data_IF_861114912513
#
_entry.id   IF_861114912513
#
_cell.length_a   1.000
_cell.length_b   1.000
_cell.length_c   1.000
_cell.angle_alpha   90.00
_cell.angle_beta   90.00
_cell.angle_gamma   90.00
#
_symmetry.space_group_name_H-M   'P 1'
#
loop_
_entity.id
_entity.type
_entity.pdbx_description
1 polymer ?
#
# COMPACT_ATOMS: atom_id res chain seq x y z
N UNK A 1 4.12 5.06 23.44
CA UNK A 1 4.41 4.10 23.64
C UNK A 1 3.80 3.46 22.60
N UNK A 2 4.41 2.44 21.89
CA UNK A 2 3.36 1.76 20.88
C UNK A 2 3.26 0.22 21.61
N UNK A 3 2.73 -0.61 21.37
CA UNK A 3 2.37 -2.08 21.69
C UNK A 3 2.48 -3.10 20.97
N UNK A 4 1.59 -3.54 20.19
CA UNK A 4 1.91 -5.18 18.90
C UNK A 4 1.86 -4.16 17.48
N UNK A 5 0.93 -2.62 17.60
CA UNK A 5 0.98 -1.75 16.72
C UNK A 5 1.40 -0.52 16.65
N UNK A 6 1.61 -0.13 15.53
CA UNK A 6 1.81 1.57 15.47
C UNK A 6 1.57 2.37 14.61
N UNK A 7 0.99 3.43 14.24
CA UNK A 7 0.43 3.98 12.65
C UNK A 7 1.91 4.93 12.48
N UNK A 8 1.94 5.24 11.09
CA UNK A 8 2.34 6.37 10.50
C UNK A 8 1.47 7.33 9.85
N UNK A 9 1.58 8.44 10.05
CA UNK A 9 1.27 9.49 8.99
C UNK A 9 2.24 9.87 7.56
N UNK A 10 1.67 9.49 6.56
CA UNK A 10 2.71 9.80 5.27
C UNK A 10 1.96 11.17 4.84
N UNK A 11 1.60 12.30 5.76
CA UNK A 11 0.87 13.37 5.12
C UNK A 11 2.46 14.36 4.32
N UNK A 12 3.63 14.25 5.76
CA UNK A 12 4.77 15.14 4.40
C UNK A 12 4.94 14.60 3.58
N UNK A 13 5.16 13.37 3.14
CA UNK A 13 5.50 13.09 1.77
C UNK A 13 4.00 13.32 1.08
N UNK A 14 2.97 13.69 0.90
CA UNK A 14 1.97 13.85 0.52
C UNK A 14 2.23 15.09 -0.43
N UNK A 15 2.65 16.13 0.56
CA UNK A 15 2.57 17.26 0.60
C UNK A 15 4.03 17.92 0.39
N UNK A 16 4.83 17.29 0.05
CA UNK A 16 6.63 17.56 -0.77
C UNK A 16 6.77 17.05 -1.64
N UNK A 17 6.17 15.81 -1.59
CA UNK A 17 6.69 14.89 -2.93
C UNK A 17 5.11 14.75 -3.93
N UNK A 18 4.27 14.73 -3.21
CA UNK A 18 3.38 14.34 -3.87
C UNK A 18 2.20 12.91 -3.88
N UNK A 19 3.31 12.10 -2.92
CA UNK A 19 2.96 10.72 -2.47
C UNK A 19 2.42 10.30 -1.62
N UNK A 20 1.21 9.71 -1.71
CA UNK A 20 0.17 9.29 -0.96
C UNK A 20 0.44 7.81 -0.22
N UNK A 21 -0.71 7.48 0.86
CA UNK A 21 0.24 6.19 1.67
C UNK A 21 -0.89 5.10 0.51
N UNK A 22 -1.52 5.20 -0.06
CA UNK A 22 -1.85 4.53 -1.16
C UNK A 22 -0.67 3.98 -2.26
N UNK A 23 0.68 5.03 -2.52
CA UNK A 23 1.10 4.81 -3.53
C UNK A 23 2.20 3.99 -2.60
N UNK A 24 2.38 4.59 -1.30
CA UNK A 24 4.03 3.87 -0.86
C UNK A 24 3.47 1.78 -0.73
N UNK A 25 2.03 2.04 -0.17
CA UNK A 25 1.20 0.60 -0.79
C UNK A 25 1.50 -0.28 -1.98
N UNK A 26 1.18 0.48 -2.82
CA UNK A 26 1.49 0.07 -4.02
C UNK A 26 2.66 -0.03 -4.06
N UNK A 27 3.68 0.22 -4.02
CA UNK A 27 5.36 0.11 -4.13
C UNK A 27 5.39 -1.09 -3.01
N UNK A 28 5.06 -1.41 -1.81
CA UNK A 28 5.40 -2.71 -1.32
C UNK A 28 4.99 -3.53 -2.16
N UNK A 29 4.32 -3.33 -2.84
CA UNK A 29 3.33 -4.57 -3.81
C UNK A 29 4.92 -5.00 -4.48
N UNK A 30 4.71 -4.17 -4.96
CA UNK A 30 6.40 -4.44 -5.77
C UNK A 30 7.46 -4.63 -5.71
N UNK A 31 7.44 -5.22 -4.27
CA UNK A 31 8.76 -5.29 -3.30
C UNK A 31 8.86 -6.70 -2.91
N UNK A 32 7.53 -7.07 -2.86
CA UNK A 32 7.16 -8.09 -2.45
C UNK A 32 6.14 -8.50 -1.21
N UNK A 33 6.02 -7.38 -0.81
CA UNK A 33 5.27 -7.32 0.58
C UNK A 33 3.62 -7.33 0.06
N UNK A 34 2.88 -7.58 1.07
CA UNK A 34 1.18 -7.10 1.34
C UNK A 34 1.40 -5.82 1.92
N UNK A 35 0.94 -5.05 1.76
CA UNK A 35 0.83 -3.35 2.26
C UNK A 35 0.07 -4.01 3.63
N UNK A 36 0.41 -2.88 4.59
CA UNK A 36 -0.04 -2.88 5.89
C UNK A 36 -1.45 -2.16 5.34
N UNK A 37 -2.03 -1.97 7.34
CA UNK A 37 -3.43 -1.11 6.94
C UNK A 37 -3.01 0.35 6.56
N UNK A 38 -4.15 0.81 5.40
CA UNK A 38 -3.69 2.08 4.99
C UNK A 38 -5.19 2.50 5.39
N UNK A 39 -5.10 4.29 5.55
CA UNK A 39 -6.18 4.91 5.72
C UNK A 39 -7.20 4.58 6.91
N UNK A 40 -6.69 4.30 8.05
CA UNK A 40 -7.17 3.75 9.70
C UNK A 40 -6.21 3.48 10.43
N UNK A 41 -6.71 4.26 11.42
CA UNK A 41 -7.68 5.11 11.94
C UNK A 41 -7.85 6.27 11.02
N UNK A 42 -8.82 7.03 11.67
CA UNK A 42 -9.26 8.49 10.34
C UNK A 42 -8.62 9.24 10.79
N UNK A 43 -8.40 9.13 12.23
CA UNK A 43 -7.28 10.82 12.51
C UNK A 43 -6.41 10.91 12.39
N UNK A 44 -5.38 9.86 11.62
CA UNK A 44 -4.38 9.41 11.07
C UNK A 44 -3.93 10.13 9.76
N UNK A 45 -4.03 11.40 9.46
CA UNK A 45 -3.66 11.58 7.67
C UNK A 45 -2.61 11.12 6.76
N UNK A 46 -3.06 10.35 5.72
CA UNK A 46 -2.21 9.21 4.89
C UNK A 46 -2.12 8.43 6.00
N UNK A 47 -2.16 7.88 6.67
CA UNK A 47 -1.98 6.96 7.69
C UNK A 47 -1.64 5.26 6.91
N UNK A 48 -0.52 4.65 7.51
CA UNK A 48 0.11 3.21 7.39
C UNK A 48 0.00 2.88 9.20
N UNK A 49 -0.57 1.67 8.92
CA UNK A 49 -0.77 0.68 10.29
C UNK A 49 0.14 -0.08 10.39
N UNK A 50 0.70 -0.51 11.22
CA UNK A 50 2.06 -1.78 10.97
C UNK A 50 1.43 -2.66 12.38
N UNK A 51 1.32 -3.56 12.24
CA UNK A 51 0.91 -5.27 12.53
C UNK A 51 2.14 -6.10 12.94
N UNK A 52 2.86 -6.36 12.61
CA UNK A 52 3.84 -7.78 12.62
C UNK A 52 3.47 -9.13 13.37
N UNK A 53 3.29 -9.01 14.45
CA UNK A 53 2.61 -10.35 15.52
C UNK A 53 3.89 -10.53 15.85
N UNK A 54 3.83 -11.77 16.67
CA UNK A 54 4.91 -12.38 17.23
C UNK A 54 5.79 -13.13 16.56
N UNK A 55 4.96 -13.56 15.25
CA UNK A 55 5.45 -14.80 15.19
C UNK A 55 6.48 -14.49 13.80
N UNK A 56 6.46 -13.31 13.82
CA UNK A 56 7.67 -12.72 12.66
C UNK A 56 9.02 -12.71 13.60
N UNK A 57 10.17 -12.94 13.05
CA UNK A 57 11.48 -12.76 13.30
C UNK A 57 12.17 -11.48 13.24
N UNK A 58 13.04 -11.46 14.24
CA UNK A 58 13.56 -9.90 14.11
C UNK A 58 14.28 -9.55 12.63
N UNK A 59 14.92 -10.61 12.27
CA UNK A 59 15.52 -10.30 10.71
C UNK A 59 14.32 -10.05 9.60
N UNK A 60 13.13 -10.89 9.77
CA UNK A 60 12.20 -10.44 9.07
C UNK A 60 11.73 -8.32 9.10
N UNK A 61 11.35 -8.59 10.32
CA UNK A 61 11.67 -7.32 10.64
C UNK A 61 12.21 -5.94 9.84
N UNK A 62 13.66 -6.11 10.23
CA UNK A 62 15.09 -5.78 10.35
C UNK A 62 14.54 -5.46 8.86
N UNK A 63 14.81 -6.37 7.66
CA UNK A 63 14.68 -6.19 6.29
C UNK A 63 13.38 -5.74 5.52
N UNK A 64 12.05 -5.34 6.76
CA UNK A 64 11.16 -4.86 6.14
C UNK A 64 11.12 -3.37 6.67
N UNK A 65 11.73 -3.13 7.16
CA UNK A 65 12.05 -1.80 7.73
C UNK A 65 12.90 -1.24 6.92
N UNK A 66 14.16 -1.99 6.30
CA UNK A 66 15.07 -1.43 5.73
C UNK A 66 14.74 -1.38 3.96
N UNK A 67 13.54 -2.19 3.18
CA UNK A 67 13.05 -2.50 2.45
C UNK A 67 11.47 -1.35 2.29
N UNK A 68 11.38 -0.50 3.34
CA UNK A 68 10.07 -0.23 3.66
C UNK A 68 11.15 1.66 3.24
N UNK A 69 11.95 1.79 3.71
CA UNK A 69 12.95 3.11 3.67
C UNK A 69 13.43 2.98 2.70
N UNK A 70 13.49 1.99 1.53
CA UNK A 70 13.65 1.97 0.16
C UNK A 70 12.66 2.72 -0.84
N UNK A 71 11.44 2.35 -0.26
CA UNK A 71 10.03 2.13 -1.31
C UNK A 71 9.54 3.89 -0.80
N UNK A 72 9.90 4.82 0.22
CA UNK A 72 9.83 6.41 0.41
C UNK A 72 11.24 6.72 -0.08
N UNK A 73 12.50 6.08 -0.87
CA UNK A 73 12.97 7.04 -1.90
C UNK A 73 13.19 7.04 -2.95
N UNK A 74 11.97 6.04 -3.40
CA UNK A 74 11.43 5.86 -5.22
C UNK A 74 10.89 7.25 -5.16
N UNK A 75 11.07 7.48 -6.82
CA UNK A 75 10.42 8.87 -7.33
C UNK A 75 8.74 8.93 -7.28
N UNK A 76 8.11 9.96 -7.05
CA UNK A 76 7.24 10.03 -7.40
C UNK A 76 5.88 9.61 -8.64
N UNK A 77 6.78 9.38 -9.65
CA UNK A 77 6.29 8.60 -10.88
C UNK A 77 6.28 7.30 -11.07
N UNK A 78 7.57 6.82 -10.57
CA UNK A 78 7.29 5.48 -10.02
C UNK A 78 6.27 5.17 -9.24
N UNK A 79 6.38 5.80 -8.25
CA UNK A 79 5.20 5.30 -7.36
C UNK A 79 3.86 5.27 -7.99
N UNK A 80 3.63 6.79 -8.16
CA UNK A 80 2.04 6.56 -8.98
C UNK A 80 1.60 5.48 -10.09
N UNK A 81 2.51 5.21 -10.72
CA UNK A 81 2.59 3.92 -12.08
C UNK A 81 2.54 2.65 -11.28
N UNK A 82 3.40 2.31 -9.40
CA UNK A 82 2.82 1.10 -8.76
C UNK A 82 1.19 0.67 -8.52
N UNK A 83 1.31 -0.58 -9.14
CA UNK A 83 2.35 -1.74 -8.83
C UNK A 83 2.64 -2.42 -10.47
N UNK A 84 4.02 -2.67 -10.76
CA UNK A 84 3.60 -2.75 -11.66
C UNK A 84 5.06 -4.16 -12.24
N UNK A 85 5.16 -4.93 -11.04
CA UNK A 85 5.29 -5.97 -11.00
C UNK A 85 4.88 -7.23 -10.67
N UNK A 86 3.22 -6.79 -10.57
CA UNK A 86 2.11 -7.42 -10.18
C UNK A 86 1.64 -8.17 -11.33
N UNK A 87 0.54 -9.20 -11.49
CA UNK A 87 0.30 -9.38 -12.55
C UNK A 87 -1.07 -8.49 -12.80
N UNK A 88 -1.76 -7.75 -11.93
CA UNK A 88 -2.65 -6.96 -12.72
C UNK A 88 -2.37 -5.85 -12.14
N UNK A 89 -2.22 -4.23 -12.53
CA UNK A 89 -2.07 -2.77 -11.90
C UNK A 89 -3.12 -2.31 -11.29
N UNK A 90 -2.94 -1.30 -11.44
CA UNK A 90 -3.84 -0.46 -11.16
C UNK A 90 -5.12 -0.53 -11.33
N UNK A 91 -6.72 -0.89 -10.66
CA UNK A 91 -7.29 -1.19 -10.97
C UNK A 91 -8.72 0.10 -11.21
N UNK A 92 -9.22 0.25 -12.53
CA UNK A 92 -10.04 1.29 -12.38
C UNK A 92 -11.27 1.37 -11.30
N UNK A 93 -10.92 1.64 -10.68
CA UNK A 93 -12.35 1.77 -8.96
C UNK A 93 -13.12 2.70 -9.84
N UNK A 94 -13.32 3.49 -10.34
CA UNK A 94 -13.89 4.54 -11.34
C UNK A 94 -15.26 4.08 -11.67
N UNK A 95 -14.29 3.30 -12.86
CA UNK A 95 -15.49 2.17 -13.64
C UNK A 95 -15.73 1.24 -13.13
N UNK A 96 -15.11 0.61 -12.27
CA UNK A 96 -15.86 -0.64 -11.49
C UNK A 96 -17.22 -0.02 -10.89
N UNK A 97 -16.70 1.03 -10.24
CA UNK A 97 -17.81 1.46 -9.77
C UNK A 97 -19.02 2.26 -10.16
N UNK A 98 -19.08 2.25 -11.49
CA UNK A 98 -20.06 3.00 -12.31
C UNK A 98 -20.72 1.89 -13.09
N UNK A 99 -20.16 0.64 -13.34
CA UNK A 99 -20.52 -0.22 -14.55
C UNK A 99 -19.83 -1.49 -13.83
N UNK A 100 -21.13 -1.98 -12.98
CA UNK A 100 -20.66 -3.14 -11.90
C UNK A 100 -21.28 -4.52 -12.52
N UNK A 101 -19.50 -5.01 -12.78
CA UNK A 101 -19.93 -6.75 -13.70
C UNK A 101 -19.99 -7.60 -12.39
N UNK A 102 -21.24 -7.47 -11.80
CA UNK A 102 -21.05 -8.56 -10.97
C UNK A 102 -21.22 -10.39 -10.78
N UNK A 103 -21.53 -10.27 -12.26
CA UNK A 103 -21.36 -11.80 -12.41
C UNK A 103 -20.37 -12.05 -13.84
N UNK A 104 -19.70 -13.35 -14.22
CA UNK A 104 -19.29 -13.88 -15.13
C UNK A 104 -19.87 -13.82 -16.01
N UNK A 105 -19.49 -12.95 -17.39
CA UNK A 105 -20.53 -13.21 -18.77
C UNK A 105 -20.33 -14.37 -19.35
N UNK A 106 -21.21 -14.92 -18.94
CA UNK A 106 -21.48 -16.78 -19.77
C UNK A 106 -21.45 -16.35 -20.96
N UNK A 107 -21.08 -16.55 -21.88
CA UNK A 107 -21.40 -16.99 -23.15
C UNK A 107 -23.03 -18.09 -22.93
N UNK A 108 -24.27 -17.04 -23.51
CA UNK A 108 -25.29 -17.88 -23.35
C UNK A 108 -25.07 -18.94 -24.28
N UNK A 109 -24.74 -20.18 -24.40
CA UNK A 109 -25.23 -21.49 -25.55
C UNK A 109 -26.09 -21.93 -25.36
#
# INVERSE_FOLDING_TARGET
VAKHEFTLSLQPAKETVGVSAMDVAKGLLDMGYMAPTVYFPLVVPECMMFEPTETESRDTLDKFAEDFAQVLKIDAETLHEAPITTPVRRVDEVYAARNLCLKHPFDDE
#
